data_IF_991960629328
#
_entry.id   IF_991960629328
#
_cell.length_a   1.000
_cell.length_b   1.000
_cell.length_c   1.000
_cell.angle_alpha   90.00
_cell.angle_beta   90.00
_cell.angle_gamma   90.00
#
_symmetry.space_group_name_H-M   'P 1'
#
loop_
_entity.id
_entity.type
_entity.pdbx_description
1 polymer ?
#
# COMPACT_ATOMS: atom_id res chain seq x y z
N UNK A 1 -8.32 -14.89 3.70
CA UNK A 1 -8.88 -15.56 2.52
C UNK A 1 -10.58 -14.91 2.44
N UNK A 2 -10.60 -14.16 1.51
CA UNK A 2 -11.86 -13.19 1.14
C UNK A 2 -13.08 -14.06 1.23
N UNK A 3 -13.61 -14.21 2.20
CA UNK A 3 -15.37 -14.53 1.49
C UNK A 3 -15.91 -13.65 2.24
N UNK A 4 -16.57 -12.95 2.01
CA UNK A 4 -17.83 -12.21 2.29
C UNK A 4 -19.60 -12.78 1.27
N UNK A 5 -20.07 -13.46 1.85
CA UNK A 5 -21.29 -13.59 1.29
C UNK A 5 -21.31 -14.56 0.04
N UNK A 6 -20.62 -15.93 0.14
CA UNK A 6 -20.76 -16.86 -0.59
C UNK A 6 -20.69 -16.99 -2.38
N UNK A 7 -20.29 -15.81 -2.70
CA UNK A 7 -19.68 -15.08 -4.04
C UNK A 7 -18.63 -15.20 -4.05
N UNK A 8 -18.43 -15.56 -5.15
CA UNK A 8 -16.37 -16.06 -5.63
C UNK A 8 -16.15 -14.75 -6.02
N UNK A 9 -15.48 -13.94 -5.64
CA UNK A 9 -14.74 -12.62 -5.82
C UNK A 9 -13.91 -13.16 -7.17
N UNK A 10 -14.54 -12.60 -8.23
CA UNK A 10 -13.68 -13.38 -9.68
C UNK A 10 -12.07 -12.82 -9.49
N UNK A 11 -11.16 -14.30 -10.07
CA UNK A 11 -9.89 -13.49 -10.14
C UNK A 11 -9.71 -12.82 -11.28
N UNK A 12 -9.30 -11.31 -11.04
CA UNK A 12 -8.52 -10.84 -11.92
C UNK A 12 -7.53 -10.15 -12.08
N UNK A 13 -7.17 -9.13 -12.97
CA UNK A 13 -5.97 -8.26 -13.05
C UNK A 13 -5.87 -7.29 -11.50
N UNK A 14 -6.83 -6.94 -11.17
CA UNK A 14 -7.04 -6.07 -10.24
C UNK A 14 -6.73 -6.85 -9.01
N UNK A 15 -7.12 -8.08 -8.99
CA UNK A 15 -6.80 -8.91 -7.91
C UNK A 15 -5.19 -8.95 -7.63
N UNK A 16 -4.68 -9.10 -8.60
CA UNK A 16 -3.35 -9.01 -8.55
C UNK A 16 -2.54 -7.81 -8.44
N UNK A 17 -3.41 -6.65 -9.07
CA UNK A 17 -2.65 -5.28 -8.59
C UNK A 17 -2.53 -5.19 -6.98
N UNK A 18 -3.80 -5.55 -6.62
CA UNK A 18 -4.06 -4.87 -5.19
C UNK A 18 -2.83 -5.74 -4.20
N UNK A 19 -2.84 -6.95 -4.16
CA UNK A 19 -1.73 -8.48 -3.78
C UNK A 19 -0.48 -7.85 -3.82
N UNK A 20 -0.38 -7.36 -5.32
CA UNK A 20 0.92 -6.73 -5.19
C UNK A 20 1.65 -5.52 -4.38
N UNK A 21 0.37 -4.48 -4.15
CA UNK A 21 0.28 -3.33 -3.68
C UNK A 21 0.49 -4.02 -1.88
N UNK A 22 -0.01 -4.77 -1.53
CA UNK A 22 -0.21 -5.21 -0.39
C UNK A 22 1.47 -5.45 -0.04
N UNK A 23 2.04 -6.43 -1.13
CA UNK A 23 3.70 -7.07 -1.18
C UNK A 23 4.44 -5.75 -0.77
N UNK A 24 4.38 -4.73 -1.69
CA UNK A 24 4.86 -3.36 -1.79
C UNK A 24 4.94 -2.63 -0.42
N UNK A 25 4.28 -2.83 0.17
CA UNK A 25 3.99 -2.16 1.50
C UNK A 25 4.74 -3.27 2.83
N UNK A 26 4.47 -4.38 2.24
CA UNK A 26 5.40 -5.12 3.15
C UNK A 26 6.92 -4.72 2.82
N UNK A 27 7.32 -4.88 1.67
CA UNK A 27 8.70 -4.81 1.27
C UNK A 27 9.05 -3.58 1.52
N UNK A 28 8.29 -2.61 2.05
CA UNK A 28 8.43 -0.94 2.40
C UNK A 28 8.45 -1.14 4.29
N UNK A 29 8.11 -2.00 4.70
CA UNK A 29 7.65 -1.81 6.40
C UNK A 29 8.31 -3.30 6.98
N UNK A 30 8.40 -3.93 6.29
CA UNK A 30 9.51 -5.21 7.14
C UNK A 30 10.66 -5.30 7.42
N UNK A 31 10.88 -3.95 7.28
CA UNK A 31 12.28 -3.38 8.13
C UNK A 31 11.92 -3.52 9.23
N UNK A 32 10.77 -3.41 10.04
CA UNK A 32 10.21 -2.90 11.31
C UNK A 32 9.30 -3.94 12.10
N UNK A 33 8.32 -4.47 11.27
CA UNK A 33 7.80 -5.52 11.42
C UNK A 33 7.70 -7.20 11.49
N UNK A 34 8.86 -8.28 11.44
CA UNK A 34 8.78 -9.37 11.45
C UNK A 34 8.86 -9.95 12.99
N UNK A 35 7.66 -9.96 13.26
CA UNK A 35 7.22 -10.82 14.74
C UNK A 35 5.81 -10.86 15.07
N UNK A 36 5.06 -11.79 14.60
CA UNK A 36 3.72 -11.94 15.06
C UNK A 36 2.54 -11.69 14.34
N UNK A 37 1.33 -12.31 14.08
CA UNK A 37 0.28 -12.61 13.55
C UNK A 37 -0.37 -11.90 12.35
N UNK A 38 -0.56 -13.41 11.56
CA UNK A 38 -0.87 -13.33 10.02
C UNK A 38 -2.38 -13.36 9.82
N UNK A 39 -3.34 -13.04 9.99
CA UNK A 39 -4.79 -12.91 10.30
C UNK A 39 -5.27 -11.23 9.20
N UNK A 40 -6.12 -11.66 8.23
CA UNK A 40 -6.88 -10.96 7.35
C UNK A 40 -6.93 -9.16 7.66
N UNK A 41 -7.26 -9.27 9.14
CA UNK A 41 -7.22 -8.00 9.76
C UNK A 41 -6.04 -7.19 9.89
N UNK A 42 -4.84 -8.08 9.96
CA UNK A 42 -3.40 -7.44 9.92
C UNK A 42 -3.32 -6.62 8.67
N UNK A 43 -3.75 -7.41 7.28
CA UNK A 43 -3.38 -6.39 6.14
C UNK A 43 -4.26 -4.98 5.99
N UNK A 44 -5.39 -5.08 7.01
CA UNK A 44 -6.14 -3.50 7.11
C UNK A 44 -5.30 -2.58 8.18
N UNK A 45 -4.69 -3.28 9.15
CA UNK A 45 -4.08 -2.48 9.74
C UNK A 45 -2.75 -2.18 9.11
N UNK A 46 -1.99 -2.54 8.37
CA UNK A 46 -0.84 -2.33 7.56
C UNK A 46 -1.03 -1.35 6.45
N UNK A 47 -2.57 -1.27 5.86
CA UNK A 47 -2.72 -0.27 5.30
C UNK A 47 -2.92 0.89 5.54
N UNK A 48 -3.93 0.84 6.79
CA UNK A 48 -3.75 1.83 7.76
C UNK A 48 -2.88 2.14 8.01
N UNK A 49 -1.89 1.92 8.82
CA UNK A 49 -0.51 2.03 9.61
C UNK A 49 0.38 2.87 8.17
N UNK A 50 0.44 2.12 7.20
CA UNK A 50 1.51 2.89 6.23
C UNK A 50 0.51 3.95 5.51
N UNK A 51 -0.82 4.65 5.54
CA UNK A 51 -1.58 5.89 5.24
C UNK A 51 -0.81 6.71 6.53
N UNK A 52 -1.28 6.32 7.60
CA UNK A 52 -0.43 7.19 8.82
C UNK A 52 1.16 7.60 8.60
N UNK A 53 1.42 6.39 8.23
CA UNK A 53 3.21 7.10 8.24
C UNK A 53 3.36 7.94 6.44
N UNK A 54 2.45 7.83 5.55
CA UNK A 54 2.14 8.47 4.72
C UNK A 54 1.78 10.15 4.88
N UNK A 55 1.05 10.10 5.78
CA UNK A 55 0.57 11.50 6.27
C UNK A 55 1.74 12.08 7.31
N UNK A 56 2.19 11.12 8.18
CA UNK A 56 2.59 12.22 9.26
C UNK A 56 4.09 11.39 10.14
N UNK A 57 4.29 10.20 9.50
CA UNK A 57 5.21 9.11 9.68
C UNK A 57 6.19 8.65 8.85
N UNK A 58 6.86 9.43 8.02
CA UNK A 58 7.18 8.63 7.07
C UNK A 58 9.08 8.19 7.52
N UNK A 59 9.43 8.81 8.13
CA UNK A 59 10.41 9.00 8.86
C UNK A 59 10.66 7.24 9.76
N UNK A 60 9.56 7.29 10.20
CA UNK A 60 9.32 6.15 11.15
C UNK A 60 9.62 4.44 10.19
N UNK A 61 9.19 4.72 8.76
CA UNK A 61 9.53 3.62 7.54
C UNK A 61 10.73 3.69 7.97
N UNK A 62 11.51 4.36 7.69
CA UNK A 62 13.29 4.56 7.65
C UNK A 62 14.06 4.58 8.45
N UNK A 63 13.31 5.15 9.58
CA UNK A 63 14.25 4.87 10.63
C UNK A 63 15.70 3.79 10.87
N UNK A 64 15.99 3.02 10.26
CA UNK A 64 16.92 1.93 10.58
C UNK A 64 17.83 1.70 9.03
N UNK A 65 16.81 2.22 8.21
CA UNK A 65 18.04 2.40 7.13
C UNK A 65 18.10 3.81 6.55
N UNK A 66 19.30 3.53 6.54
CA UNK A 66 20.19 4.77 6.61
C UNK A 66 20.55 5.08 4.60
N UNK A 67 20.11 3.55 4.22
CA UNK A 67 19.91 4.04 2.70
C UNK A 67 18.37 5.02 2.29
N UNK A 68 17.74 4.34 2.70
CA UNK A 68 16.34 4.67 2.46
C UNK A 68 15.63 6.23 2.96
N UNK A 69 16.68 6.45 4.68
CA UNK A 69 16.77 7.62 5.04
C UNK A 69 17.28 8.90 4.25
N UNK A 70 18.48 8.45 3.28
CA UNK A 70 18.60 9.42 2.18
C UNK A 70 18.11 9.56 0.49
N UNK A 71 16.97 8.90 1.02
CA UNK A 71 16.54 9.03 -0.34
C UNK A 71 14.60 8.69 0.29
N UNK A 72 14.43 10.01 1.02
CA UNK A 72 12.99 9.65 2.00
C UNK A 72 11.46 9.84 0.98
N UNK A 73 11.89 10.53 -0.07
CA UNK A 73 11.25 11.27 -1.39
C UNK A 73 11.21 10.33 -2.54
N UNK A 74 11.98 8.79 -2.66
CA UNK A 74 11.27 7.91 -3.15
C UNK A 74 11.00 6.57 -2.44
N UNK A 75 10.88 6.47 -1.17
CA UNK A 75 10.34 5.69 -0.29
C UNK A 75 8.49 6.15 -0.25
N UNK A 76 8.67 7.53 0.29
CA UNK A 76 7.09 8.29 -0.25
C UNK A 76 6.36 7.87 -1.57
N UNK A 77 6.96 8.09 -2.37
CA UNK A 77 6.56 7.83 -4.13
C UNK A 77 6.06 6.17 -3.68
N UNK A 78 6.89 5.41 -3.34
CA UNK A 78 6.22 3.49 -3.31
C UNK A 78 5.60 3.45 -2.26
N UNK A 79 4.91 4.71 -1.61
CA UNK A 79 4.19 4.36 -0.13
C UNK A 79 2.77 4.74 -1.42
N UNK A 80 3.16 5.56 -1.72
CA UNK A 80 2.09 6.47 -2.01
C UNK A 80 1.14 5.05 -3.32
N UNK A 81 2.28 4.72 -4.10
CA UNK A 81 2.28 3.80 -5.34
C UNK A 81 1.36 2.67 -5.07
N UNK A 82 1.97 2.37 -3.21
CA UNK A 82 1.25 1.10 -3.03
C UNK A 82 0.11 0.92 -2.66
N UNK A 83 -0.19 2.51 -1.76
CA UNK A 83 -1.75 2.87 -1.40
C UNK A 83 -2.92 2.82 -2.71
N UNK A 84 -1.85 3.26 -3.96
CA UNK A 84 -3.33 3.53 -4.96
C UNK A 84 -3.40 1.64 -5.32
N UNK A 85 -2.52 1.07 -5.60
CA UNK A 85 -2.67 -0.39 -5.67
C UNK A 85 -3.58 -1.21 -4.95
N UNK A 86 -3.93 -0.91 -3.50
CA UNK A 86 -4.74 -0.90 -2.60
C UNK A 86 -5.95 -0.83 -2.45
N UNK A 87 -6.61 0.33 -3.14
CA UNK A 87 -7.74 0.86 -2.80
C UNK A 87 -8.93 -0.11 -3.18
N UNK A 88 -9.85 0.12 -2.09
CA UNK A 88 -10.86 -1.21 -2.27
C UNK A 88 -11.69 -1.30 -3.49
N UNK A 89 -12.22 0.40 -4.12
CA UNK A 89 -12.67 0.13 -5.75
C UNK A 89 -11.77 0.02 -6.60
N UNK A 90 -11.66 -1.13 -7.07
CA UNK A 90 -10.76 -1.80 -7.90
C UNK A 90 -10.67 -0.78 -9.10
N UNK A 91 -11.93 0.16 -10.05
CA UNK A 91 -11.31 1.32 -10.68
C UNK A 91 -10.45 1.97 -10.74
N UNK A 92 -10.70 2.29 -9.22
CA UNK A 92 -9.13 3.30 -8.69
C UNK A 92 -7.95 2.58 -8.90
N UNK A 93 -7.59 1.23 -8.67
CA UNK A 93 -6.56 0.86 -9.03
C UNK A 93 -5.87 1.08 -10.10
N UNK A 94 -4.29 1.16 -10.28
CA UNK A 94 -3.93 1.81 -11.53
C UNK A 94 -3.51 0.14 -12.31
N UNK A 95 -3.43 0.25 -13.91
CA UNK A 95 -2.45 -0.71 -14.80
C UNK A 95 -1.41 -1.22 -14.09
N UNK A 96 -0.83 -2.27 -14.20
CA UNK A 96 0.35 -2.68 -13.38
C UNK A 96 1.86 -1.91 -14.33
N UNK A 97 1.06 -1.67 -15.65
CA UNK A 97 2.08 -0.96 -16.57
C UNK A 97 2.62 0.51 -15.98
N UNK A 98 1.37 1.26 -15.38
CA UNK A 98 1.48 1.95 -14.67
C UNK A 98 2.03 2.15 -13.99
N UNK A 99 1.53 1.31 -13.01
CA UNK A 99 2.36 1.22 -11.21
C UNK A 99 3.86 0.90 -12.05
N UNK A 100 4.24 0.40 -12.56
CA UNK A 100 5.73 0.45 -13.31
C UNK A 100 6.50 1.56 -13.49
N UNK A 101 5.83 2.44 -14.94
CA UNK A 101 5.75 3.57 -14.95
C UNK A 101 6.44 4.37 -14.41
N UNK A 102 5.46 4.50 -12.87
CA UNK A 102 5.04 5.31 -11.77
C UNK A 102 6.81 5.05 -11.05
N UNK A 103 7.15 3.36 -10.97
CA UNK A 103 8.18 2.81 -10.70
C UNK A 103 9.45 3.45 -10.85
N UNK A 104 9.48 3.94 -12.31
CA UNK A 104 11.04 4.56 -12.92
C UNK A 104 10.70 5.91 -13.01
N UNK A 105 9.82 6.12 -11.91
CA UNK A 105 9.91 7.76 -12.46
C UNK A 105 9.84 8.59 -13.47
N UNK A 106 9.04 7.55 -14.44
CA UNK A 106 8.50 8.04 -15.81
C UNK A 106 7.12 8.94 -16.12
N UNK A 107 6.33 7.85 -14.74
CA UNK A 107 4.91 8.80 -14.83
C UNK A 107 5.14 9.45 -13.68
N UNK A 108 4.19 10.91 -13.30
CA UNK A 108 4.23 11.40 -12.15
C UNK A 108 3.19 10.49 -10.82
N UNK A 109 3.27 10.60 -9.42
CA UNK A 109 2.15 10.05 -8.80
C UNK A 109 1.71 11.21 -7.60
N UNK A 110 0.96 11.13 -7.98
CA UNK A 110 -0.56 11.79 -7.21
C UNK A 110 -0.80 11.57 -5.94
N UNK A 111 -1.36 12.51 -5.00
CA UNK A 111 -1.56 11.82 -3.55
C UNK A 111 -2.63 10.94 -4.20
N UNK A 112 -2.66 9.63 -3.27
CA UNK A 112 -3.66 8.72 -3.19
C UNK A 112 -4.84 9.01 -2.62
N UNK A 113 -6.13 8.33 -3.04
CA UNK A 113 -7.45 8.79 -2.06
C UNK A 113 -6.92 8.54 -0.26
N UNK A 114 -7.85 8.61 0.36
CA UNK A 114 -8.04 7.89 1.72
C UNK A 114 -8.60 6.87 1.71
N UNK A 115 -8.01 5.54 2.75
CA UNK A 115 -8.68 4.26 2.28
C UNK A 115 -9.85 4.46 3.31
N UNK A 116 -10.84 3.35 2.88
CA UNK A 116 -12.20 4.41 3.68
C UNK A 116 -12.53 4.01 4.46
N UNK A 117 -11.85 2.98 5.79
CA UNK A 117 -11.01 3.13 7.11
C UNK A 117 -11.33 4.05 7.75
N UNK A 118 -10.62 5.45 7.11
CA UNK A 118 -10.83 6.93 7.72
C UNK A 118 -12.35 7.45 7.37
N UNK A 119 -13.55 7.23 6.59
CA UNK A 119 -14.59 7.80 6.70
C UNK A 119 -15.56 7.11 7.70
N UNK A 120 -15.60 6.36 8.53
CA UNK A 120 -16.45 6.22 9.67
C UNK A 120 -15.81 6.68 10.69
N UNK A 121 -14.79 7.37 10.93
CA UNK A 121 -14.36 7.83 12.60
C UNK A 121 -15.02 9.62 12.38
N UNK A 122 -16.20 9.63 12.33
CA UNK A 122 -16.72 10.92 12.44
C UNK A 122 -17.34 10.94 14.23
#
# INVERSE_FOLDING_TARGET
>A
MWQLNGSKIPITVKVDVYSYGILLLEVICCRNHLEEHADNEDNMILADWAYDCYQMKLHLLVENDHEAMNDVTNVEKCVMIALWCIQEDPTLRPAMKKVILMLEGIAEVSSPPVPSSFTYST
#
